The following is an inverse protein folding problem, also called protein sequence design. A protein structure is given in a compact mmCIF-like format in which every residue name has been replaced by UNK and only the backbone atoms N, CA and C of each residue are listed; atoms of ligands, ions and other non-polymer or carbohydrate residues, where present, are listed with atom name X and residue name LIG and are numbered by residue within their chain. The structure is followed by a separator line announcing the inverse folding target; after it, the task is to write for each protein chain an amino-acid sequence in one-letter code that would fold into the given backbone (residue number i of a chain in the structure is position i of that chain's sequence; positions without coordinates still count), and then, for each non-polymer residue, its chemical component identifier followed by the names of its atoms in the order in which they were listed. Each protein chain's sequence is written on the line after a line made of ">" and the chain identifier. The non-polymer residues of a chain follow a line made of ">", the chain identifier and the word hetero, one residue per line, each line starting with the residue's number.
data_IF_860001111788
#
_entry.id   IF_860001111788
#
_cell.length_a   1.000
_cell.length_b   1.000
_cell.length_c   1.000
_cell.angle_alpha   90.00
_cell.angle_beta   90.00
_cell.angle_gamma   90.00
#
_symmetry.space_group_name_H-M   'P 1'
#
loop_
_entity.id
_entity.type
_entity.pdbx_description
1 polymer ?
#
# COMPACT_ATOMS: atom_id res chain seq x y z
N UNK A 1 2.50 -20.46 12.69
CA UNK A 1 2.28 -21.73 10.72
C UNK A 1 2.18 -20.67 9.70
N UNK A 2 0.95 -19.95 10.26
CA UNK A 2 0.86 -18.71 8.64
C UNK A 2 1.36 -18.10 8.59
N UNK A 3 2.29 -17.45 9.59
CA UNK A 3 3.17 -16.20 9.65
C UNK A 3 4.27 -16.34 9.12
N UNK A 4 4.89 -17.58 9.41
CA UNK A 4 6.49 -17.71 8.95
C UNK A 4 6.12 -18.09 7.43
N UNK A 5 4.92 -18.28 6.88
CA UNK A 5 4.99 -19.02 5.65
C UNK A 5 4.75 -17.32 4.73
N UNK A 6 4.37 -15.87 5.21
CA UNK A 6 4.19 -14.60 4.86
C UNK A 6 5.64 -13.99 4.84
N UNK A 7 6.34 -13.83 5.93
CA UNK A 7 7.90 -13.18 5.70
C UNK A 7 8.64 -14.39 4.59
N UNK A 8 8.76 -15.61 4.86
CA UNK A 8 9.41 -16.13 4.11
C UNK A 8 9.24 -16.02 2.58
N UNK A 9 7.78 -15.87 2.29
CA UNK A 9 7.48 -15.51 1.01
C UNK A 9 7.81 -14.50 0.47
N UNK A 10 7.23 -12.85 0.82
CA UNK A 10 8.02 -11.84 1.08
C UNK A 10 9.39 -12.01 0.52
N UNK A 11 10.53 -12.65 1.37
CA UNK A 11 11.48 -12.71 1.35
C UNK A 11 11.88 -13.66 -0.23
N UNK A 12 11.80 -14.28 -0.67
CA UNK A 12 11.66 -14.94 -1.41
C UNK A 12 11.33 -13.84 -2.81
N UNK A 13 10.44 -13.49 -2.93
CA UNK A 13 9.58 -12.44 -3.63
C UNK A 13 10.91 -11.62 -3.99
N UNK A 14 11.50 -10.97 -2.40
CA UNK A 14 12.08 -9.71 -2.70
C UNK A 14 13.74 -10.37 -3.57
N UNK A 15 14.44 -10.93 -3.41
CA UNK A 15 15.48 -12.07 -3.68
C UNK A 15 15.05 -11.97 -5.38
N UNK A 16 14.36 -12.19 -5.86
CA UNK A 16 13.79 -12.87 -7.21
C UNK A 16 13.87 -11.67 -7.93
N UNK A 17 13.00 -10.48 -7.61
CA UNK A 17 12.52 -9.31 -8.33
C UNK A 17 12.79 -8.00 -8.00
N UNK A 18 12.91 -7.88 -6.71
CA UNK A 18 13.37 -6.31 -6.14
C UNK A 18 14.90 -5.51 -6.65
N UNK A 19 15.42 -6.41 -6.85
CA UNK A 19 16.57 -5.69 -7.84
C UNK A 19 16.39 -5.38 -9.13
N UNK A 20 15.17 -5.40 -9.77
CA UNK A 20 15.28 -5.47 -10.90
C UNK A 20 14.84 -4.14 -11.13
N UNK A 21 15.26 -3.41 -12.23
CA UNK A 21 14.44 -2.48 -12.46
C UNK A 21 14.35 -0.98 -11.44
N UNK A 22 13.24 -0.89 -10.89
CA UNK A 22 12.29 -0.01 -10.05
C UNK A 22 12.12 -1.08 -8.95
N UNK A 23 11.80 -1.96 -8.83
CA UNK A 23 11.68 -3.36 -7.76
C UNK A 23 10.08 -3.02 -8.30
N UNK A 24 9.46 -2.79 -9.45
CA UNK A 24 7.70 -2.89 -9.15
C UNK A 24 7.21 -4.14 -8.96
N UNK A 25 7.78 -5.39 -10.14
CA UNK A 25 7.58 -6.66 -9.78
C UNK A 25 7.45 -7.71 -8.40
N UNK A 26 8.14 -7.02 -7.56
CA UNK A 26 8.24 -7.44 -6.02
C UNK A 26 7.44 -6.98 -5.33
N UNK A 27 7.45 -5.61 -5.39
CA UNK A 27 5.45 -5.01 -4.33
C UNK A 27 4.72 -4.60 -5.24
N UNK A 28 4.22 -4.75 -6.51
CA UNK A 28 3.24 -4.59 -6.95
C UNK A 28 2.43 -5.89 -8.01
N UNK A 29 2.02 -6.19 -8.89
CA UNK A 29 1.81 -7.16 -9.59
C UNK A 29 2.66 -8.66 -10.32
N UNK A 30 3.05 -9.25 -9.31
CA UNK A 30 4.03 -10.53 -9.91
C UNK A 30 3.56 -11.42 -11.45
N UNK A 31 4.27 -11.09 -12.14
CA UNK A 31 3.93 -12.16 -13.46
C UNK A 31 3.18 -11.11 -14.54
N UNK A 32 3.23 -10.02 -14.15
CA UNK A 32 2.41 -9.25 -15.11
C UNK A 32 3.75 -8.11 -15.90
N UNK A 33 3.25 -7.54 -16.89
CA UNK A 33 4.29 -6.79 -17.89
C UNK A 33 4.92 -5.25 -17.01
N UNK A 34 5.74 -5.07 -17.16
CA UNK A 34 6.34 -3.67 -16.65
C UNK A 34 5.59 -2.48 -16.42
N UNK A 35 4.88 -2.49 -17.69
CA UNK A 35 3.78 -1.22 -18.22
C UNK A 35 2.85 -1.11 -17.09
N UNK A 36 2.00 -2.79 -16.79
CA UNK A 36 1.10 -3.09 -15.93
C UNK A 36 1.59 -2.36 -14.55
N UNK A 37 2.46 -2.67 -13.65
CA UNK A 37 2.50 -2.25 -12.63
C UNK A 37 3.06 -1.06 -12.66
N UNK A 38 3.92 -0.09 -13.71
CA UNK A 38 3.95 1.32 -14.09
C UNK A 38 2.46 1.63 -13.88
N UNK A 39 1.40 1.44 -14.29
CA UNK A 39 0.23 1.85 -14.26
C UNK A 39 -0.49 1.38 -12.85
N UNK A 40 -0.72 0.64 -12.42
CA UNK A 40 -0.52 0.07 -10.84
C UNK A 40 0.39 1.51 -10.03
N UNK A 41 1.20 1.90 -10.07
CA UNK A 41 2.69 2.91 -9.35
C UNK A 41 1.88 4.38 -9.96
N UNK A 42 1.04 4.40 -11.21
CA UNK A 42 0.64 5.69 -11.23
C UNK A 42 -0.68 5.81 -10.50
N UNK A 43 -1.68 5.33 -10.65
CA UNK A 43 -2.70 5.64 -9.85
C UNK A 43 -2.78 5.64 -8.39
N UNK A 44 -1.69 4.92 -7.85
CA UNK A 44 -1.43 5.17 -6.60
C UNK A 44 -1.14 6.13 -6.15
N UNK A 45 0.20 6.72 -6.82
CA UNK A 45 0.66 8.14 -7.06
C UNK A 45 -0.24 8.94 -7.02
N UNK A 46 -1.34 8.86 -8.17
CA UNK A 46 -1.84 10.10 -8.40
C UNK A 46 -3.18 10.00 -6.86
N UNK A 47 -3.54 8.79 -6.02
CA UNK A 47 -4.48 9.06 -4.83
C UNK A 47 -3.38 9.46 -3.85
N UNK A 48 -2.15 9.13 -3.19
CA UNK A 48 -1.52 9.51 -2.62
C UNK A 48 -1.10 10.96 -2.67
N UNK A 49 -0.59 11.35 -3.41
CA UNK A 49 -0.43 13.11 -4.37
C UNK A 49 -1.15 14.17 -3.17
N UNK A 50 -2.38 14.07 -3.26
CA UNK A 50 -3.19 15.26 -2.28
C UNK A 50 -3.54 14.99 -0.81
N UNK A 51 -2.98 14.13 -0.41
CA UNK A 51 -2.91 13.45 0.86
C UNK A 51 -1.26 14.01 1.69
N UNK A 52 -0.19 13.24 0.78
CA UNK A 52 1.43 13.09 1.18
C UNK A 52 1.58 14.67 0.91
N UNK A 53 0.86 15.87 1.84
CA UNK A 53 1.09 16.74 2.41
C UNK A 53 1.41 16.87 4.08
N UNK A 54 2.83 17.46 3.46
CA UNK A 54 3.84 17.67 5.11
C UNK A 54 4.52 18.59 5.36
N UNK A 55 5.10 19.10 6.44
CA UNK A 55 6.01 20.56 6.26
C UNK A 55 7.40 19.27 6.27
N UNK A 56 8.20 20.46 5.59
CA UNK A 56 10.04 19.32 5.73
C UNK A 56 10.57 19.59 7.62
N UNK A 57 10.64 18.38 7.84
CA UNK A 57 11.35 17.92 8.58
C UNK A 57 10.53 16.67 9.99
N UNK A 58 9.33 16.63 8.88
CA UNK A 58 7.80 15.98 9.35
C UNK A 58 8.26 14.36 9.22
N UNK A 59 8.10 13.74 10.33
CA UNK A 59 8.50 11.95 10.97
C UNK A 59 7.36 11.73 10.30
N UNK A 60 7.66 10.40 9.41
CA UNK A 60 6.78 9.80 8.30
C UNK A 60 7.46 8.49 8.93
N UNK A 61 6.77 7.57 9.09
CA UNK A 61 6.21 6.28 9.00
C UNK A 61 5.92 5.73 7.67
N UNK A 62 6.80 4.85 6.81
CA UNK A 62 6.48 3.64 5.81
C UNK A 62 6.36 2.42 6.22
N UNK A 63 5.12 1.87 6.56
CA UNK A 63 4.84 0.27 7.00
C UNK A 63 4.84 -0.23 5.38
N UNK A 64 5.19 -1.77 5.46
CA UNK A 64 5.48 -2.22 4.84
C UNK A 64 6.29 -1.67 3.79
N UNK A 65 7.46 -1.40 3.55
CA UNK A 65 8.19 0.01 2.45
C UNK A 65 8.44 -0.60 1.52
N UNK A 66 8.80 -2.07 1.51
CA UNK A 66 9.23 -2.66 0.69
C UNK A 66 10.72 -2.05 0.02
N UNK A 67 10.89 -2.16 -1.34
CA UNK A 67 12.10 -1.39 -2.12
C UNK A 67 12.21 0.13 -1.90
N UNK A 68 11.33 0.88 -0.64
CA UNK A 68 11.52 2.31 -0.51
C UNK A 68 10.71 3.50 -1.30
N UNK A 69 9.81 2.90 -2.30
CA UNK A 69 8.93 3.88 -3.22
C UNK A 69 8.21 4.83 -2.32
N UNK A 70 7.59 4.76 -1.98
CA UNK A 70 7.26 6.31 -1.39
C UNK A 70 7.89 6.36 0.00
N UNK A 71 9.11 6.13 0.50
CA UNK A 71 9.82 6.35 1.42
C UNK A 71 10.88 7.22 0.61
N UNK A 72 11.01 7.04 -0.74
CA UNK A 72 12.16 8.05 -0.67
C UNK A 72 11.09 9.21 -1.51
N UNK A 73 10.16 9.10 -2.05
CA UNK A 73 8.87 10.21 -1.87
C UNK A 73 9.43 11.35 -1.12
N UNK A 74 8.80 10.42 -0.24
CA UNK A 74 8.49 11.33 1.47
C UNK A 74 9.90 12.09 1.72
N UNK A 75 11.39 11.54 1.54
CA UNK A 75 12.38 11.95 2.19
C UNK A 75 12.65 12.97 1.03
N UNK A 76 12.73 12.87 -0.43
CA UNK A 76 12.30 13.69 -0.93
C UNK A 76 11.96 15.05 -1.06
N UNK A 77 10.96 15.21 -0.24
CA UNK A 77 9.60 16.08 -0.24
C UNK A 77 10.58 16.71 1.20
N UNK A 78 11.58 16.96 1.99
CA UNK A 78 12.02 17.02 3.65
C UNK A 78 11.69 16.37 4.50
N UNK A 79 11.05 15.01 4.43
CA UNK A 79 10.71 14.48 5.64
C UNK A 79 11.49 13.20 6.03
N UNK A 80 11.89 13.18 7.06
CA UNK A 80 12.51 12.21 8.33
C UNK A 80 11.65 10.94 7.78
N UNK A 81 12.22 9.64 7.56
CA UNK A 81 11.52 8.68 7.15
C UNK A 81 12.07 7.74 8.35
N UNK A 82 11.12 6.73 9.06
CA UNK A 82 11.20 5.64 9.20
C UNK A 82 10.47 4.63 8.03
N UNK A 83 11.21 3.51 7.51
CA UNK A 83 10.41 2.68 6.97
C UNK A 83 10.78 1.31 7.51
N UNK A 84 9.75 0.12 8.18
CA UNK A 84 9.66 -1.13 8.25
C UNK A 84 9.71 -2.05 7.02
N UNK A 85 10.11 -3.30 6.82
CA UNK A 85 9.51 -4.16 6.36
C UNK A 85 9.91 -5.54 6.98
N UNK A 86 8.95 -6.74 6.59
CA UNK A 86 9.25 -7.91 7.40
C UNK A 86 10.64 -8.90 6.25
N UNK A 87 11.11 -8.02 5.07
CA UNK A 87 11.93 -8.64 4.26
C UNK A 87 13.13 -7.76 4.63
N UNK A 88 14.87 -8.46 4.92
CA UNK A 88 15.95 -7.89 5.01
C UNK A 88 16.36 -7.58 3.78
N UNK A 89 15.95 -8.28 2.75
CA UNK A 89 16.56 -7.78 1.37
C UNK A 89 16.01 -6.50 1.07
N UNK A 90 14.20 -6.20 1.15
CA UNK A 90 13.73 -5.36 0.72
C UNK A 90 14.06 -4.14 0.99
N UNK A 91 14.51 -4.14 2.88
CA UNK A 91 15.44 -3.08 3.65
C UNK A 91 16.67 -2.66 3.08
N UNK A 92 17.06 -3.72 2.66
CA UNK A 92 18.41 -3.14 1.82
C UNK A 92 18.64 -2.56 0.54
N UNK A 93 17.55 -3.10 -0.44
CA UNK A 93 17.38 -2.36 -1.37
C UNK A 93 17.13 -0.96 -1.19
N UNK A 94 15.88 -1.12 -0.25
CA UNK A 94 15.22 0.46 0.27
C UNK A 94 16.52 1.49 0.42
N UNK A 95 17.17 0.92 1.55
CA UNK A 95 18.43 1.47 2.43
C UNK A 95 19.50 2.21 0.85
N UNK A 96 20.10 0.97 0.23
CA UNK A 96 20.76 1.67 -1.13
C UNK A 96 20.15 2.02 -2.25
N UNK A 97 18.91 2.22 -2.25
CA UNK A 97 18.94 3.50 -3.11
C UNK A 97 18.20 4.57 -2.67
N UNK A 98 17.56 4.76 -1.05
CA UNK A 98 18.00 6.09 -0.93
C UNK A 98 19.47 6.49 -0.38
N UNK A 99 20.32 5.63 -0.60
CA UNK A 99 21.92 6.24 -0.59
C UNK A 99 22.65 7.00 -1.87
N UNK A 100 21.81 6.12 -2.78
CA UNK A 100 22.08 6.17 -4.46
C UNK A 100 21.13 8.04 -4.89
N UNK A 101 20.18 8.12 -4.04
CA UNK A 101 18.86 9.11 -3.96
C UNK A 101 19.45 10.47 -3.70
N UNK A 102 20.53 10.23 -2.68
CA UNK A 102 21.63 11.62 -2.07
C UNK A 102 20.53 11.80 -0.40
N UNK A 103 20.28 10.59 0.17
CA UNK A 103 18.87 11.21 0.75
C UNK A 103 19.03 10.20 2.13
N UNK A 104 19.96 9.45 2.46
CA UNK A 104 20.23 8.73 3.32
C UNK A 104 20.75 8.97 4.96
N UNK A 105 20.44 10.12 4.70
CA UNK A 105 20.79 10.58 5.81
C UNK A 105 19.10 11.20 6.77
N UNK A 106 18.26 11.45 5.83
CA UNK A 106 16.74 11.23 6.23
C UNK A 106 15.76 9.96 6.07
N UNK A 107 16.56 8.83 5.90
CA UNK A 107 16.13 7.64 6.34
C UNK A 107 16.89 6.57 7.16
N UNK A 108 15.61 6.06 7.69
CA UNK A 108 16.52 4.59 8.37
C UNK A 108 15.13 3.89 8.27
N UNK A 109 15.87 2.67 7.60
CA UNK A 109 15.26 1.61 7.33
C UNK A 109 15.47 0.15 8.30
N UNK A 110 14.63 -0.44 8.85
CA UNK A 110 14.42 -1.76 9.54
C UNK A 110 14.05 -2.97 9.56
N UNK A 111 14.32 -3.88 9.59
CA UNK A 111 13.41 -5.09 9.53
C UNK A 111 12.69 -5.33 10.51
N UNK A 112 11.53 -5.54 10.33
CA UNK A 112 10.28 -5.30 11.67
C UNK A 112 9.35 -5.93 11.03
N UNK A 113 8.26 -6.77 11.67
CA UNK A 113 7.15 -7.18 11.72
C UNK A 113 5.96 -5.99 12.05
N UNK A 114 4.95 -5.46 11.47
CA UNK A 114 3.89 -4.47 11.99
C UNK A 114 3.56 -4.61 12.52
N UNK A 115 2.99 -5.92 13.31
CA UNK A 115 2.37 -6.65 14.02
C UNK A 115 3.31 -6.40 15.44
N UNK A 116 4.57 -6.23 15.35
CA UNK A 116 5.51 -5.95 17.11
C UNK A 116 5.72 -4.89 16.74
N UNK A 117 5.08 -3.84 16.08
CA UNK A 117 5.82 -2.45 15.59
C UNK A 117 6.18 -1.94 17.12
N UNK A 118 7.33 -1.61 17.74
CA UNK A 118 7.59 -0.94 18.82
C UNK A 118 8.71 0.14 18.41
N UNK A 119 8.60 1.65 18.49
CA UNK A 119 9.49 2.18 17.96
C UNK A 119 9.27 3.45 19.20
N UNK A 120 10.26 4.30 19.68
CA UNK A 120 10.46 5.34 20.80
C UNK A 120 9.78 6.15 19.95
N UNK A 121 9.78 6.27 18.85
CA UNK A 121 9.17 7.81 18.38
C UNK A 121 7.35 7.61 17.33
N UNK A 122 6.80 9.15 17.88
CA UNK A 122 5.38 9.20 17.15
C UNK A 122 5.95 9.87 15.68
N UNK A 123 4.62 9.68 14.89
CA UNK A 123 4.60 10.35 13.58
C UNK A 123 3.58 11.04 13.17
N UNK A 124 4.20 11.73 12.39
CA UNK A 124 3.04 13.06 12.03
C UNK A 124 2.14 12.91 10.27
N UNK A 125 3.00 11.64 10.27
CA UNK A 125 2.78 11.05 9.51
C UNK A 125 2.60 9.13 9.15
N UNK A 126 1.53 8.60 9.42
CA UNK A 126 1.89 6.89 9.13
C UNK A 126 1.15 6.29 7.81
N UNK A 127 2.15 5.83 6.54
CA UNK A 127 1.86 5.39 5.55
C UNK A 127 1.98 3.91 5.14
N UNK A 128 0.97 3.54 4.50
CA UNK A 128 0.77 1.74 4.02
C UNK A 128 0.26 1.67 3.27
N UNK A 129 0.70 1.04 2.33
CA UNK A 129 0.11 0.82 0.40
C UNK A 129 0.50 -0.70 0.56
N UNK A 130 -0.88 -1.77 0.32
CA UNK A 130 -1.22 -2.32 0.10
C UNK A 130 -0.53 -3.42 1.26
N UNK A 131 -0.43 -3.29 2.26
CA UNK A 131 0.28 -3.75 3.44
C UNK A 131 -0.86 -4.79 4.13
N UNK A 132 -2.13 -4.35 4.70
CA UNK A 132 -3.15 -5.00 5.47
C UNK A 132 -4.12 -6.46 4.91
N UNK A 133 -3.80 -6.05 3.20
CA UNK A 133 -4.44 -7.20 2.83
C UNK A 133 -3.97 -8.55 2.76
N UNK A 134 -2.14 -8.10 3.32
CA UNK A 134 -0.89 -9.63 2.95
C UNK A 134 -1.32 -9.93 4.46
N UNK A 135 -2.07 -9.18 5.80
CA UNK A 135 -2.01 -9.84 7.06
C UNK A 135 -3.89 -10.38 7.12
N UNK A 136 -3.76 -11.74 7.31
CA UNK A 136 -4.15 -12.75 7.06
C UNK A 136 -5.53 -12.78 8.28
N UNK A 137 -4.66 -12.99 9.51
CA UNK A 137 -5.64 -13.64 10.67
C UNK A 137 -6.51 -11.97 11.29
N UNK A 138 -7.14 -12.28 11.31
CA UNK A 138 -8.54 -11.13 11.86
C UNK A 138 -7.49 -10.37 13.19
N UNK A 139 -7.07 -10.94 14.19
CA UNK A 139 -6.27 -10.76 15.65
C UNK A 139 -4.97 -9.83 15.20
N UNK A 140 -4.13 -10.27 14.23
CA UNK A 140 -3.12 -9.82 13.97
C UNK A 140 -3.36 -8.80 13.10
N UNK A 141 -4.10 -8.70 12.46
CA UNK A 141 -4.92 -7.33 11.34
C UNK A 141 -4.94 -6.23 12.59
N UNK A 142 -5.87 -6.80 13.27
CA UNK A 142 -6.36 -5.55 14.28
C UNK A 142 -5.18 -4.95 15.40
N UNK A 143 -3.80 -6.19 15.48
CA UNK A 143 -3.51 -5.40 16.37
C UNK A 143 -2.16 -4.80 15.54
N UNK A 144 -1.71 -5.15 14.39
CA UNK A 144 -1.11 -3.79 13.29
C UNK A 144 -1.76 -3.08 13.20
N UNK A 145 -3.52 -2.51 13.22
CA UNK A 145 -3.94 -1.48 12.79
C UNK A 145 -3.61 -0.40 14.80
N UNK A 146 -3.87 -1.35 15.87
CA UNK A 146 -3.70 -0.32 16.95
C UNK A 146 -2.23 -0.32 16.90
N UNK A 147 -0.95 -0.85 16.63
CA UNK A 147 0.26 -0.37 16.85
C UNK A 147 0.66 0.75 16.04
N UNK A 148 0.15 0.83 14.75
CA UNK A 148 0.41 2.40 13.73
C UNK A 148 -0.44 2.91 14.64
N UNK A 149 -2.11 2.94 15.14
CA UNK A 149 -2.63 4.08 15.66
C UNK A 149 -1.71 4.63 17.13
N UNK A 150 -0.83 3.65 17.88
CA UNK A 150 0.04 3.71 19.02
C UNK A 150 0.95 5.16 18.73
N UNK A 151 2.12 4.66 17.43
CA UNK A 151 2.72 5.41 16.81
C UNK A 151 2.23 6.62 15.87
N UNK A 152 0.93 6.79 15.79
CA UNK A 152 0.64 8.48 15.13
C UNK A 152 0.72 9.02 16.44
N UNK A 153 1.34 10.45 16.06
CA UNK A 153 1.21 11.80 16.63
C UNK A 153 -0.13 12.00 17.14
N UNK A 154 -0.40 13.10 18.01
CA UNK A 154 -2.02 13.73 18.24
C UNK A 154 -2.92 13.78 17.06
N UNK A 155 -1.76 14.82 16.24
CA UNK A 155 -2.47 15.48 14.98
C UNK A 155 -1.61 15.04 14.00
N UNK A 156 -1.32 13.77 14.01
CA UNK A 156 -0.54 13.21 12.62
C UNK A 156 -2.15 12.57 11.75
N UNK A 157 -1.70 12.42 10.99
CA UNK A 157 -2.42 11.49 9.99
C UNK A 157 -2.15 10.27 9.12
N UNK A 158 -3.03 9.52 9.34
CA UNK A 158 -2.24 7.66 8.32
C UNK A 158 -3.02 7.89 7.35
N UNK A 159 -2.30 7.21 6.26
CA UNK A 159 -2.81 6.70 4.92
C UNK A 159 -2.96 5.62 4.79
N UNK A 160 -3.55 4.67 4.48
CA UNK A 160 -3.54 3.49 4.37
C UNK A 160 -4.70 3.38 3.09
N UNK A 161 -3.81 2.41 1.63
CA UNK A 161 -4.31 2.37 0.72
C UNK A 161 -4.26 0.54 0.51
N UNK A 162 -5.70 0.03 0.21
CA UNK A 162 -6.02 -1.70 0.56
C UNK A 162 -6.63 -1.73 -0.23
N UNK A 163 -6.87 -2.77 -0.56
CA UNK A 163 -8.07 -3.47 -1.83
C UNK A 163 -8.87 -3.45 -0.83
N UNK A 164 -10.48 -2.98 -0.65
CA UNK A 164 -11.08 -2.74 -0.39
C UNK A 164 -12.27 -1.86 -1.02
N UNK A 165 -12.83 -3.16 -1.99
CA UNK A 165 -14.14 -3.31 -2.83
C UNK A 165 -15.12 -3.21 -1.73
N UNK A 166 -16.46 -2.44 -1.96
CA UNK A 166 -17.86 -2.24 -1.46
C UNK A 166 -18.13 -3.94 -1.48
N UNK A 167 -18.23 -4.38 -2.88
CA UNK A 167 -19.13 -5.94 -2.30
C UNK A 167 -18.28 -7.03 -2.59
N UNK A 168 -18.64 -8.02 -1.39
CA UNK A 168 -17.87 -9.10 -0.84
C UNK A 168 -17.66 -9.96 -2.23
N UNK A 169 -16.40 -10.55 -2.60
CA UNK A 169 -15.26 -10.92 -3.41
C UNK A 169 -14.94 -12.38 -3.07
N UNK A 170 -14.91 -13.42 -3.68
CA UNK A 170 -14.36 -14.71 -3.49
C UNK A 170 -13.36 -14.69 -3.99
N UNK A 171 -13.02 -13.43 -4.88
CA UNK A 171 -11.64 -13.19 -5.58
C UNK A 171 -10.52 -13.19 -5.03
N UNK A 172 -9.76 -13.77 -4.90
CA UNK A 172 -8.02 -13.23 -4.64
C UNK A 172 -7.99 -14.02 -3.42
N UNK A 173 -9.04 -14.89 -2.42
CA UNK A 173 -8.20 -15.10 -1.23
C UNK A 173 -7.18 -16.16 -1.29
N UNK A 174 -5.79 -16.22 -0.51
CA UNK A 174 -5.47 -16.61 -1.31
C UNK A 174 -4.06 -17.47 0.53
N UNK A 175 -2.93 -17.73 -0.13
CA UNK A 175 -2.16 -18.08 1.31
C UNK A 175 -1.16 -16.81 1.84
N UNK A 176 -1.66 -15.50 1.32
CA UNK A 176 -0.68 -14.47 1.14
C UNK A 176 -1.99 -13.66 1.06
N UNK A 177 -2.94 -13.48 0.84
CA UNK A 177 -3.81 -12.44 0.00
C UNK A 177 -5.25 -12.62 0.51
N UNK A 178 -5.81 -11.56 1.30
CA UNK A 178 -7.35 -11.81 1.80
C UNK A 178 -7.72 -9.81 1.28
N UNK A 179 -8.57 -10.14 0.21
CA UNK A 179 -9.84 -8.60 0.10
C UNK A 179 -10.58 -8.14 1.22
N UNK A 180 -10.86 -7.53 1.85
CA UNK A 180 -11.66 -7.34 2.43
C UNK A 180 -12.02 -6.39 2.24
N UNK A 181 -14.07 -6.45 2.62
CA UNK A 181 -15.07 -5.14 2.37
C UNK A 181 -14.65 -3.81 2.78
N UNK A 182 -14.85 -2.80 2.17
CA UNK A 182 -14.59 -1.81 3.03
C UNK A 182 -15.11 -1.42 4.23
N UNK A 183 -16.22 -2.27 4.39
CA UNK A 183 -17.36 -1.95 6.00
C UNK A 183 -16.77 -2.32 6.58
N UNK A 184 -15.93 -3.41 6.58
CA UNK A 184 -14.75 -4.06 7.76
C UNK A 184 -13.52 -3.48 7.93
N UNK A 185 -12.70 -2.50 7.06
CA UNK A 185 -11.85 -1.78 7.40
C UNK A 185 -12.65 -0.23 8.08
N UNK A 186 -13.44 0.18 7.89
CA UNK A 186 -14.28 1.22 8.33
C UNK A 186 -14.64 0.80 9.64
N UNK A 187 -14.94 -0.37 10.18
CA UNK A 187 -15.24 -1.17 11.52
C UNK A 187 -14.27 -0.82 12.33
N UNK A 188 -13.16 -1.62 11.77
CA UNK A 188 -11.65 -1.93 11.97
C UNK A 188 -11.22 -0.81 12.91
N UNK A 189 -10.89 0.20 11.65
CA UNK A 189 -10.46 1.18 12.25
C UNK A 189 -11.01 2.06 13.51
N UNK A 190 -12.38 2.01 13.31
CA UNK A 190 -13.56 2.81 14.49
C UNK A 190 -12.86 1.77 15.60
N UNK A 191 -12.50 0.75 15.77
CA UNK A 191 -12.92 -0.44 16.95
C UNK A 191 -11.14 0.00 17.20
N UNK A 192 -10.17 0.45 16.42
CA UNK A 192 -8.78 1.02 16.67
C UNK A 192 -8.56 2.45 16.98
N UNK A 193 -9.73 3.26 17.59
CA UNK A 193 -9.52 5.11 18.29
C UNK A 193 -9.40 5.47 17.10
N UNK A 194 -9.44 4.97 15.36
CA UNK A 194 -8.88 5.68 14.42
C UNK A 194 -10.33 6.61 13.74
N UNK A 195 -10.64 7.33 13.76
CA UNK A 195 -11.77 8.65 12.47
C UNK A 195 -11.15 8.16 11.33
N UNK A 196 -12.21 8.09 10.46
CA UNK A 196 -11.87 8.34 8.76
C UNK A 196 -12.33 9.52 8.70
N UNK A 197 -11.57 10.23 7.89
CA UNK A 197 -11.27 12.06 7.34
C UNK A 197 -11.94 11.74 6.56
N UNK A 198 -11.72 10.83 5.65
CA UNK A 198 -11.93 10.74 4.23
C UNK A 198 -11.71 9.21 3.40
N UNK A 199 -12.70 9.07 2.50
CA UNK A 199 -12.28 7.77 1.36
C UNK A 199 -12.33 8.21 0.02
N UNK A 200 -10.97 7.54 -0.56
CA UNK A 200 -10.67 7.77 -2.34
C UNK A 200 -10.57 6.90 -3.16
N UNK A 201 -11.09 6.60 -4.34
CA UNK A 201 -10.42 5.74 -5.09
C UNK A 201 -9.55 5.62 -5.47
N UNK A 202 -9.19 4.16 -6.17
CA UNK A 202 -7.69 4.58 -6.26
C UNK A 202 -7.43 4.09 -8.09
N UNK A 203 -8.37 3.12 -8.65
CA UNK A 203 -8.28 2.32 -9.32
C UNK A 203 -9.92 1.79 -10.05
N UNK A 204 -10.63 2.21 -10.99
CA UNK A 204 -12.15 2.03 -10.94
C UNK A 204 -12.27 1.33 -12.23
N UNK A 205 -11.06 1.61 -12.90
CA UNK A 205 -10.14 0.23 -14.19
C UNK A 205 -11.77 -0.24 -14.70
N UNK A 206 -12.80 0.92 -15.43
CA UNK A 206 -14.12 0.74 -15.87
C UNK A 206 -13.94 -0.37 -17.09
N UNK A 207 -13.01 -0.66 -17.99
CA UNK A 207 -12.97 -1.22 -18.79
C UNK A 207 -12.31 -2.80 -18.12
N UNK A 208 -11.16 -2.70 -17.48
CA UNK A 208 -10.63 -3.98 -16.81
C UNK A 208 -12.02 -4.56 -16.55
N UNK A 209 -12.48 -4.16 -14.87
CA UNK A 209 -13.85 -4.56 -14.96
C UNK A 209 -14.87 -5.36 -16.02
N UNK A 210 -15.22 -4.73 -16.83
CA UNK A 210 -16.34 -4.82 -18.08
C UNK A 210 -15.55 -6.35 -18.59
N UNK A 211 -13.90 -5.84 -19.15
CA UNK A 211 -13.80 -7.49 -19.98
C UNK A 211 -13.26 -8.28 -19.33
N UNK A 212 -13.00 -8.59 -18.00
CA UNK A 212 -12.58 -9.31 -16.94
C UNK A 212 -13.48 -11.16 -17.17
N UNK A 213 -14.52 -10.99 -17.82
CA UNK A 213 -15.27 -12.35 -17.69
C UNK A 213 -15.32 -12.87 -19.07
N UNK A 214 -14.82 -11.75 -20.14
CA UNK A 214 -14.49 -12.59 -21.40
C UNK A 214 -12.87 -12.70 -21.40
N UNK A 215 -11.92 -11.93 -20.56
CA UNK A 215 -10.75 -12.50 -20.67
C UNK A 215 -10.27 -14.18 -19.79
N UNK A 216 -11.35 -14.13 -19.06
CA UNK A 216 -10.96 -15.88 -18.83
C UNK A 216 -10.95 -16.89 -19.92
N UNK A 217 -12.11 -16.62 -20.94
CA UNK A 217 -12.34 -17.62 -21.73
C UNK A 217 -11.32 -17.36 -22.70
N UNK A 218 -10.21 -16.34 -22.61
CA UNK A 218 -9.27 -15.98 -23.95
C UNK A 218 -8.31 -17.26 -23.82
N UNK A 219 -7.35 -17.59 -24.43
CA UNK A 219 -6.25 -18.58 -24.91
C UNK A 219 -5.16 -17.77 -23.98
N UNK A 220 -4.63 -19.01 -23.15
CA UNK A 220 -3.83 -18.08 -22.07
C UNK A 220 -2.48 -17.39 -22.73
N UNK A 221 -2.00 -17.52 -23.79
CA UNK A 221 -1.05 -16.77 -24.18
C UNK A 221 -1.67 -15.44 -24.80
N UNK A 222 -2.78 -15.45 -24.76
CA UNK A 222 -3.34 -13.83 -25.23
C UNK A 222 -3.58 -13.04 -23.66
N UNK A 223 -3.80 -14.22 -22.80
CA UNK A 223 -4.21 -12.80 -21.50
C UNK A 223 -3.32 -12.43 -21.00
N UNK A 224 -2.00 -12.38 -21.14
CA UNK A 224 -1.07 -11.22 -20.79
C UNK A 224 -1.07 -10.00 -21.84
N UNK A 225 -1.38 -10.11 -23.15
CA UNK A 225 -1.33 -9.01 -24.01
C UNK A 225 -3.04 -8.22 -23.50
N UNK A 226 -3.56 -9.33 -23.62
CA UNK A 226 -5.45 -8.46 -23.45
C UNK A 226 -5.21 -7.38 -22.29
N UNK A 227 -4.89 -7.96 -21.40
CA UNK A 227 -4.78 -7.59 -19.81
C UNK A 227 -3.87 -6.00 -20.09
N UNK A 228 -3.02 -6.11 -20.83
CA UNK A 228 -2.29 -5.32 -20.85
C UNK A 228 -2.89 -3.99 -21.46
N UNK A 229 -3.71 -4.43 -22.23
CA UNK A 229 -4.39 -3.65 -23.24
C UNK A 229 -5.47 -2.61 -22.73
N UNK A 230 -5.98 -3.52 -22.20
CA UNK A 230 -7.34 -3.02 -21.34
C UNK A 230 -7.05 -2.63 -20.24
N UNK A 231 -5.56 -2.80 -19.81
CA UNK A 231 -5.12 -2.03 -18.33
C UNK A 231 -5.01 -0.38 -19.17
N UNK A 232 -4.06 -0.74 -20.10
CA UNK A 232 -4.07 0.52 -20.73
C UNK A 232 -4.91 1.49 -21.17
N UNK A 233 -6.32 1.24 -21.88
CA UNK A 233 -7.26 1.75 -22.04
C UNK A 233 -8.38 2.34 -20.73
N UNK A 234 -7.97 1.80 -19.70
CA UNK A 234 -8.51 2.54 -18.28
C UNK A 234 -7.94 3.34 -17.92
N UNK A 235 -6.54 3.25 -18.26
CA UNK A 235 -5.58 4.25 -17.00
C UNK A 235 -6.24 6.00 -17.05
N UNK A 236 -6.30 6.55 -18.20
CA UNK A 236 -6.83 7.79 -18.49
C UNK A 236 -8.12 7.98 -17.52
N UNK A 237 -8.94 7.06 -17.26
CA UNK A 237 -10.10 6.75 -16.58
C UNK A 237 -9.56 7.00 -15.17
N UNK A 238 -9.08 5.91 -14.68
CA UNK A 238 -8.71 5.75 -13.55
C UNK A 238 -8.00 7.17 -13.02
N UNK A 239 -7.00 7.38 -13.64
CA UNK A 239 -6.41 8.70 -13.04
C UNK A 239 -7.13 10.02 -13.38
N UNK A 240 -8.39 10.44 -14.10
CA UNK A 240 -9.23 11.65 -14.33
C UNK A 240 -10.21 10.99 -13.08
N UNK A 241 -11.18 9.77 -12.70
CA UNK A 241 -12.25 9.59 -12.02
C UNK A 241 -11.90 8.77 -10.80
N UNK A 242 -10.92 8.22 -10.62
CA UNK A 242 -10.62 7.87 -9.03
C UNK A 242 -11.20 8.02 -8.06
N UNK A 243 -11.30 9.46 -7.58
CA UNK A 243 -11.35 10.67 -6.36
C UNK A 243 -13.20 10.47 -6.58
N UNK A 244 -13.82 10.16 -7.68
CA UNK A 244 -14.96 10.21 -7.23
C UNK A 244 -15.86 8.37 -7.81
N UNK A 245 -14.88 7.65 -8.02
CA UNK A 245 -15.67 6.48 -8.54
C UNK A 245 -15.11 5.93 -7.30
N UNK A 246 -15.24 5.94 -6.20
CA UNK A 246 -14.89 5.26 -4.79
C UNK A 246 -15.48 4.08 -4.58
N UNK A 247 -16.85 3.69 -5.43
CA UNK A 247 -17.59 2.35 -5.04
C UNK A 247 -17.10 1.39 -6.29
N UNK A 248 -16.29 1.96 -7.16
CA UNK A 248 -16.16 1.39 -8.50
C UNK A 248 -15.04 0.86 -7.88
N UNK A 249 -13.83 1.32 -7.56
CA UNK A 249 -12.82 1.39 -7.20
C UNK A 249 -12.55 -0.14 -6.60
N UNK A 250 -11.45 -1.02 -7.19
CA UNK A 250 -11.08 -2.07 -6.21
C UNK A 250 -9.84 -1.50 -5.24
N UNK A 251 -9.38 -0.76 -5.20
CA UNK A 251 -8.71 -0.35 -4.02
C UNK A 251 -9.10 0.89 -3.39
N UNK A 252 -9.15 1.23 -2.22
CA UNK A 252 -9.50 2.28 -1.58
C UNK A 252 -8.26 3.39 -0.55
N UNK A 253 -7.97 3.76 -1.07
CA UNK A 253 -7.21 5.64 0.07
C UNK A 253 -8.00 5.53 1.17
N UNK A 254 -7.83 5.88 2.73
CA UNK A 254 -8.45 5.67 3.93
C UNK A 254 -7.47 6.82 4.08
N UNK A 255 -8.04 7.87 4.74
CA UNK A 255 -7.49 9.23 5.29
C UNK A 255 -7.75 8.61 7.02
N UNK A 256 -6.93 8.76 7.81
CA UNK A 256 -7.08 8.54 8.94
C UNK A 256 -6.54 9.13 9.93
N UNK A 257 -7.26 9.54 11.35
CA UNK A 257 -6.74 10.39 12.58
C UNK A 257 -7.33 9.89 13.31
N UNK A 258 -6.21 10.48 14.63
CA UNK A 258 -6.78 9.72 15.92
C UNK A 258 -8.65 10.15 16.00
N UNK A 259 -9.65 9.38 16.88
CA UNK A 259 -10.92 9.97 17.06
C UNK A 259 -10.74 10.64 18.29
N UNK A 260 -10.09 11.11 19.07
CA UNK A 260 -10.38 11.94 19.88
C UNK A 260 -9.39 13.77 19.62
N UNK A 261 -8.93 13.56 18.19
CA UNK A 261 -7.96 14.62 17.69
C UNK A 261 -8.95 15.70 17.88
N UNK A 262 -9.57 16.17 17.89
CA UNK A 262 -10.36 17.59 17.58
C UNK A 262 -11.23 18.61 18.49
N UNK A 263 -10.50 18.59 19.36
CA UNK A 263 -10.82 19.50 20.91
C UNK A 263 -9.12 19.99 21.41
N UNK A 264 -8.65 21.03 20.85
CA UNK A 264 -7.77 22.00 21.44
C UNK A 264 -7.88 23.00 20.40
#
# INVERSE_FOLDING_TARGET
>A
MADENSSAYWERRAQRFADRGEGLAAVCSYGMPDFYNRAIQLTQRRALSRWLRFEPGARVLDVGCGVGRWSRLCAMRGANLTGIDVSPTMVGIAAQRSYHAGIADRCRFLVQDLVDLALPDRFDLVLGVTVLQHILAPARLERAVLRMAQHLAPRGRMLLLEAAPVKATRRCDSAIFAARQRCYYQQLFTDCGLRIRAITGVDPAPFRTWALPYLRRLPGGMHLATTTLVSALSLPFDLALAPWAVDQSWHALFVLEHAGGARA
#
